data_IF_760473713509
#
_entry.id   IF_760473713509
#
_cell.length_a   1.000
_cell.length_b   1.000
_cell.length_c   1.000
_cell.angle_alpha   90.00
_cell.angle_beta   90.00
_cell.angle_gamma   90.00
#
_symmetry.space_group_name_H-M   'P 1'
#
loop_
_entity.id
_entity.type
_entity.pdbx_description
1 polymer ?
#
# COMPACT_ATOMS: atom_id res chain seq x y z
N UNK A 1 -10.02 24.34 -0.96
CA UNK A 1 -10.95 22.87 -1.08
C UNK A 1 -10.88 22.14 -0.01
N UNK A 2 -12.27 22.51 1.25
CA UNK A 2 -12.25 21.72 2.01
C UNK A 2 -11.96 19.69 1.48
N UNK A 3 -11.48 19.27 2.20
CA UNK A 3 -11.29 17.83 1.38
C UNK A 3 -12.31 16.38 2.03
N UNK A 4 -12.51 15.79 0.78
CA UNK A 4 -14.03 15.15 0.66
C UNK A 4 -14.08 13.95 2.26
N UNK A 5 -15.07 14.35 2.78
CA UNK A 5 -15.40 13.05 3.72
C UNK A 5 -14.91 12.51 3.89
N UNK A 6 -14.44 11.49 3.78
CA UNK A 6 -13.94 9.84 3.84
C UNK A 6 -12.31 9.78 3.55
N UNK A 7 -11.59 10.44 4.26
CA UNK A 7 -10.03 10.52 4.00
C UNK A 7 -9.77 8.85 4.71
N UNK A 8 -9.92 8.65 5.69
CA UNK A 8 -9.68 7.29 6.63
C UNK A 8 -10.18 6.24 5.38
N UNK A 9 -11.50 6.37 4.96
CA UNK A 9 -11.84 5.19 4.23
C UNK A 9 -11.21 5.11 2.88
N UNK A 10 -11.12 6.06 2.05
CA UNK A 10 -9.78 5.76 0.83
C UNK A 10 -8.74 5.12 1.32
N UNK A 11 -7.84 5.58 2.14
CA UNK A 11 -6.83 5.03 2.85
C UNK A 11 -7.07 3.58 3.09
N UNK A 12 -8.32 3.27 3.71
CA UNK A 12 -8.03 1.96 4.02
C UNK A 12 -8.85 0.82 3.02
N UNK A 13 -9.20 1.62 1.65
CA UNK A 13 -8.84 0.47 0.05
C UNK A 13 -8.14 1.13 -0.40
N UNK A 14 -6.95 2.21 -0.15
CA UNK A 14 -5.68 1.53 -1.35
C UNK A 14 -4.74 0.58 -0.18
N UNK A 15 -4.86 0.61 0.91
CA UNK A 15 -4.14 -0.86 1.67
C UNK A 15 -4.70 -1.82 1.18
N UNK A 16 -6.50 -2.08 0.88
CA UNK A 16 -6.85 -3.54 0.64
C UNK A 16 -6.47 -3.08 -0.70
N UNK A 17 -6.78 -2.94 -1.59
CA UNK A 17 -5.90 -2.42 -3.60
C UNK A 17 -5.22 -3.44 -3.25
N UNK A 18 -3.69 -2.91 -2.17
CA UNK A 18 -2.29 -3.18 -2.68
C UNK A 18 -2.59 -4.83 -2.02
N UNK A 19 -2.97 -5.40 -1.17
CA UNK A 19 -3.19 -6.56 -0.76
C UNK A 19 -3.91 -7.51 -1.73
N UNK A 20 -4.67 -6.66 -2.25
CA UNK A 20 -5.60 -7.97 -3.62
C UNK A 20 -4.37 -7.51 -5.13
N UNK A 21 -3.79 -7.11 -5.09
CA UNK A 21 -2.63 -7.06 -5.78
C UNK A 21 -2.07 -7.70 -5.70
N UNK A 22 -1.01 -7.86 -4.32
CA UNK A 22 -0.56 -9.03 -4.20
C UNK A 22 -0.85 -10.40 -4.12
N UNK A 23 -1.94 -10.22 -3.86
CA UNK A 23 -2.90 -12.03 -3.72
C UNK A 23 -3.02 -12.61 -5.44
N UNK A 24 -3.15 -11.57 -6.49
CA UNK A 24 -3.35 -11.28 -7.91
C UNK A 24 -1.89 -12.18 -8.23
N UNK A 25 -0.83 -11.57 -7.93
CA UNK A 25 0.62 -12.45 -8.52
C UNK A 25 0.15 -13.65 -8.34
N UNK A 26 0.16 -14.18 -6.75
CA UNK A 26 0.27 -15.61 -6.49
C UNK A 26 -0.56 -16.16 -7.07
N UNK A 27 -2.40 -15.75 -7.22
CA UNK A 27 -3.35 -16.00 -7.96
C UNK A 27 -2.98 -16.48 -8.96
N UNK A 28 -2.65 -15.59 -10.04
CA UNK A 28 -1.75 -15.35 -11.35
C UNK A 28 -0.46 -16.60 -11.81
N UNK A 29 0.47 -16.56 -10.97
CA UNK A 29 1.24 -18.03 -10.97
C UNK A 29 0.81 -19.28 -10.69
N UNK A 30 -0.08 -19.29 -9.58
CA UNK A 30 -1.05 -20.64 -9.17
C UNK A 30 -1.66 -20.96 -10.60
N UNK A 31 -2.19 -20.27 -11.08
CA UNK A 31 -2.67 -20.55 -12.61
C UNK A 31 -2.11 -20.94 -13.69
N UNK A 32 -1.33 -20.07 -13.77
CA UNK A 32 -0.36 -20.39 -14.81
C UNK A 32 0.17 -22.09 -14.39
N UNK A 33 0.74 -22.44 -13.30
CA UNK A 33 1.33 -23.73 -13.27
C UNK A 33 -0.02 -25.22 -13.28
N UNK A 34 -1.15 -24.53 -12.64
CA UNK A 34 -2.35 -25.00 -12.71
C UNK A 34 -2.10 -25.71 -13.82
N UNK A 35 -2.57 -24.34 -15.45
CA UNK A 35 -2.55 -25.11 -16.78
C UNK A 35 -1.62 -25.96 -17.09
N UNK A 36 -0.40 -25.56 -17.30
CA UNK A 36 0.75 -26.06 -17.28
C UNK A 36 0.97 -27.19 -17.23
N UNK A 37 0.29 -27.74 -15.59
CA UNK A 37 0.30 -29.05 -15.07
C UNK A 37 2.40 -28.64 -14.22
N UNK A 38 2.98 -27.58 -13.82
CA UNK A 38 4.00 -27.94 -13.72
C UNK A 38 4.19 -27.07 -12.36
N UNK A 39 4.45 -27.51 -11.30
CA UNK A 39 4.42 -26.53 -10.17
C UNK A 39 5.75 -26.17 -9.69
N UNK A 40 6.72 -26.82 -9.89
CA UNK A 40 8.48 -27.05 -9.85
C UNK A 40 8.45 -25.39 -9.77
N UNK A 41 8.20 -24.25 -10.03
CA UNK A 41 8.29 -23.09 -10.00
C UNK A 41 8.17 -22.66 -8.41
N UNK A 42 7.25 -23.58 -8.00
CA UNK A 42 7.12 -22.77 -6.31
C UNK A 42 7.96 -23.34 -5.13
N UNK A 43 8.50 -24.63 -6.01
CA UNK A 43 9.73 -24.64 -4.72
C UNK A 43 10.63 -24.11 -4.76
N UNK A 44 10.95 -23.04 -5.97
CA UNK A 44 12.17 -22.35 -5.69
C UNK A 44 11.72 -20.69 -5.55
N UNK A 45 10.50 -20.45 -6.32
CA UNK A 45 10.03 -19.08 -5.81
C UNK A 45 7.98 -19.13 -6.07
N UNK A 46 8.75 -18.18 -4.65
CA UNK A 46 9.05 -17.41 -3.73
C UNK A 46 9.80 -18.43 -2.76
N UNK A 47 9.78 -19.72 -2.54
CA UNK A 47 10.98 -20.14 -1.50
C UNK A 47 9.83 -19.91 -0.37
N UNK A 48 10.68 -20.73 0.90
CA UNK A 48 10.32 -20.26 2.66
C UNK A 48 10.01 -19.21 2.82
N UNK A 49 11.37 -18.32 2.51
CA UNK A 49 11.46 -17.01 3.13
C UNK A 49 10.79 -16.22 2.12
N UNK A 50 10.67 -16.14 1.11
CA UNK A 50 9.55 -15.27 0.29
C UNK A 50 8.03 -15.63 0.59
N UNK A 51 7.86 -17.02 0.98
CA UNK A 51 6.12 -16.78 1.58
C UNK A 51 6.21 -16.18 2.88
N UNK A 52 7.04 -16.36 3.64
CA UNK A 52 7.31 -15.77 5.19
C UNK A 52 6.99 -13.92 4.49
N UNK A 53 7.88 -13.27 3.50
CA UNK A 53 7.66 -12.12 3.68
C UNK A 53 6.08 -11.56 2.80
N UNK A 54 5.53 -12.32 1.81
CA UNK A 54 4.07 -12.20 1.45
C UNK A 54 3.24 -12.13 2.18
N UNK A 55 3.27 -13.49 3.21
CA UNK A 55 2.41 -13.36 4.05
C UNK A 55 2.28 -12.40 5.45
N UNK A 56 3.44 -11.75 5.75
CA UNK A 56 3.49 -10.99 6.59
C UNK A 56 3.25 -9.50 5.79
N UNK A 57 3.65 -9.05 4.52
CA UNK A 57 3.38 -8.25 3.88
C UNK A 57 1.79 -7.72 3.64
N UNK A 58 1.32 -8.76 3.13
CA UNK A 58 0.15 -9.16 2.86
C UNK A 58 -0.87 -8.60 4.13
N UNK A 59 -0.72 -9.53 5.29
CA UNK A 59 -0.97 -8.99 6.85
C UNK A 59 -1.31 -7.76 6.95
N UNK A 60 0.35 -7.00 6.95
CA UNK A 60 0.31 -5.42 7.37
C UNK A 60 -0.45 -4.75 6.25
N UNK A 61 -0.68 -4.73 5.24
CA UNK A 61 -1.86 -4.01 4.24
C UNK A 61 -2.69 -4.38 4.99
N UNK A 62 -3.73 -5.57 5.32
CA UNK A 62 -4.93 -5.63 5.69
C UNK A 62 -5.11 -5.35 7.22
N UNK A 63 -3.92 -5.12 8.01
CA UNK A 63 -4.08 -4.51 9.42
C UNK A 63 -3.91 -3.00 9.36
N UNK A 64 -3.57 -2.30 8.03
CA UNK A 64 -2.76 -0.85 7.78
C UNK A 64 -4.41 -0.22 7.76
N UNK A 65 -5.22 -1.00 6.46
CA UNK A 65 -6.40 -0.80 6.28
C UNK A 65 -7.47 -0.83 7.28
N UNK A 66 -7.72 -1.81 8.01
CA UNK A 66 -8.05 -1.52 9.41
C UNK A 66 -8.20 -0.20 10.35
N UNK A 67 -6.67 -0.63 10.22
CA UNK A 67 -6.39 0.31 11.72
C UNK A 67 -6.21 1.78 11.13
N UNK A 68 -6.63 2.52 9.59
CA UNK A 68 -6.90 3.74 9.36
C UNK A 68 -8.18 3.98 9.37
N UNK A 69 -9.69 2.98 9.54
CA UNK A 69 -11.09 2.80 10.26
C UNK A 69 -10.99 3.44 11.44
N UNK A 70 -10.28 2.91 12.34
CA UNK A 70 -10.15 3.03 13.67
C UNK A 70 -9.26 3.94 14.47
N UNK A 71 -8.04 4.20 13.67
CA UNK A 71 -6.86 5.23 14.55
C UNK A 71 -6.94 6.39 13.54
N UNK A 72 -7.38 7.42 14.07
CA UNK A 72 -7.65 8.87 13.22
C UNK A 72 -6.25 9.90 14.19
N UNK A 73 -5.50 9.51 14.70
CA UNK A 73 -4.79 9.94 15.55
C UNK A 73 -3.92 10.72 14.60
N UNK A 74 -3.37 12.09 14.93
CA UNK A 74 -2.30 12.71 14.17
C UNK A 74 -1.17 12.17 13.79
N UNK A 75 -0.37 11.04 14.66
CA UNK A 75 0.75 10.21 14.38
C UNK A 75 0.65 9.14 13.67
N UNK A 76 -0.69 8.46 13.48
CA UNK A 76 -1.37 7.45 12.98
C UNK A 76 -1.05 7.83 11.13
N UNK A 77 -1.64 9.34 10.85
CA UNK A 77 -1.61 10.02 10.29
C UNK A 77 -0.10 10.06 8.69
N UNK A 78 0.69 10.54 9.99
CA UNK A 78 2.38 10.34 9.28
C UNK A 78 2.96 9.36 9.39
N UNK A 79 2.01 8.28 10.07
CA UNK A 79 2.81 6.92 9.79
C UNK A 79 2.08 6.16 9.12
N UNK A 80 1.00 6.67 8.25
CA UNK A 80 0.46 5.74 7.03
C UNK A 80 1.03 6.56 5.90
N UNK A 81 1.24 8.13 5.85
CA UNK A 81 2.08 8.24 5.00
C UNK A 81 3.85 7.89 4.71
N UNK A 82 4.04 7.83 5.73
CA UNK A 82 5.86 7.41 5.67
C UNK A 82 5.87 5.43 5.04
N UNK A 83 4.96 5.03 5.90
CA UNK A 83 4.36 3.81 5.08
C UNK A 83 4.64 3.32 3.82
N UNK A 84 3.48 3.79 3.06
CA UNK A 84 3.33 4.31 1.57
C UNK A 84 4.52 4.45 1.00
N UNK A 85 5.12 5.72 1.53
CA UNK A 85 6.39 6.15 0.74
C UNK A 85 7.13 5.07 1.05
N UNK A 86 7.34 4.14 2.27
CA UNK A 86 8.28 3.27 2.26
C UNK A 86 8.26 1.96 1.12
N UNK A 87 7.05 1.86 1.22
CA UNK A 87 6.31 0.71 0.23
C UNK A 87 6.67 1.01 -1.28
N UNK A 88 6.26 2.22 -1.67
CA UNK A 88 6.50 2.23 -3.14
C UNK A 88 8.22 2.25 -3.63
N UNK A 89 8.74 2.75 -2.53
CA UNK A 89 10.14 3.20 -2.84
C UNK A 89 10.56 1.03 -2.83
N UNK A 90 10.39 0.44 -1.91
CA UNK A 90 10.71 -0.71 -1.97
C UNK A 90 10.62 -1.35 -3.15
N UNK A 91 9.39 -1.24 -3.59
CA UNK A 91 8.79 -2.17 -4.76
C UNK A 91 9.80 -1.39 -5.75
N UNK A 92 9.75 0.06 -5.87
CA UNK A 92 11.08 0.44 -7.07
C UNK A 92 11.94 -0.25 -7.39
N UNK A 93 13.14 -0.43 -6.18
CA UNK A 93 13.83 -0.99 -5.84
C UNK A 93 14.23 -2.49 -6.63
N UNK A 94 12.81 -3.42 -5.98
CA UNK A 94 12.34 -4.68 -6.30
C UNK A 94 12.57 -4.58 -7.97
N UNK A 95 11.66 -3.58 -8.53
CA UNK A 95 11.57 -4.01 -9.90
C UNK A 95 12.70 -2.81 -10.82
N UNK A 96 14.13 -2.69 -10.23
CA UNK A 96 14.97 -2.17 -10.42
C UNK A 96 16.12 -3.97 -10.57
N UNK A 97 15.67 -4.38 -9.39
CA UNK A 97 16.53 -5.40 -9.51
C UNK A 97 16.17 -6.72 -10.78
N UNK A 98 14.43 -6.70 -11.02
CA UNK A 98 13.97 -7.89 -12.01
C UNK A 98 14.39 -7.22 -12.95
N UNK A 99 14.55 -5.92 -12.98
CA UNK A 99 15.20 -5.30 -14.87
C UNK A 99 16.45 -5.50 -15.01
N UNK A 100 17.75 -5.31 -13.61
CA UNK A 100 19.00 -5.86 -13.73
C UNK A 100 19.22 -7.62 -14.00
N UNK A 101 18.41 -8.50 -14.05
CA UNK A 101 18.13 -9.73 -14.26
C UNK A 101 17.71 -10.34 -15.37
N UNK A 102 17.23 -8.72 -15.89
CA UNK A 102 16.92 -9.44 -17.46
C UNK A 102 14.85 -9.74 -17.69
N UNK A 103 14.99 -9.48 -16.32
CA UNK A 103 13.03 -9.88 -16.57
C UNK A 103 11.90 -9.57 -17.34
N UNK A 104 11.28 -10.02 -18.27
CA UNK A 104 10.07 -9.34 -19.03
C UNK A 104 9.39 -9.31 -18.49
N UNK A 105 8.78 -8.11 -19.00
CA UNK A 105 7.63 -7.85 -18.70
C UNK A 105 6.69 -8.13 -19.15
N UNK A 106 6.07 -9.26 -18.50
CA UNK A 106 4.44 -9.72 -18.38
C UNK A 106 3.95 -8.86 -17.67
N UNK A 107 2.58 -9.87 -17.38
CA UNK A 107 1.15 -9.49 -16.85
C UNK A 107 1.82 -9.38 -15.06
N UNK A 108 2.85 -9.51 -14.59
CA UNK A 108 3.49 -9.42 -13.96
C UNK A 108 3.93 -7.89 -13.38
N UNK A 109 4.44 -7.54 -14.58
CA UNK A 109 4.95 -6.00 -14.73
C UNK A 109 3.88 -4.76 -14.74
N UNK A 110 3.03 -5.39 -15.22
CA UNK A 110 1.64 -4.74 -14.75
C UNK A 110 0.85 -4.81 -13.54
N UNK A 111 1.38 -5.94 -13.03
CA UNK A 111 0.74 -6.02 -12.04
C UNK A 111 1.53 -4.82 -10.34
N UNK A 112 2.84 -4.64 -11.30
CA UNK A 112 4.42 -4.28 -10.71
C UNK A 112 3.62 -2.81 -10.55
N UNK A 113 3.11 -2.15 -12.47
CA UNK A 113 2.77 -1.02 -12.49
C UNK A 113 1.80 -0.66 -11.53
N UNK A 114 0.81 -1.61 -11.40
CA UNK A 114 -0.62 -1.15 -10.52
C UNK A 114 0.13 -0.70 -9.10
N UNK A 115 0.81 -2.09 -8.32
CA UNK A 115 1.34 -1.39 -7.31
C UNK A 115 1.70 -0.17 -6.99
N UNK A 116 2.49 0.44 -7.78
CA UNK A 116 3.55 1.57 -7.83
C UNK A 116 2.30 3.12 -7.47
N UNK A 117 1.53 2.58 -8.88
CA UNK A 117 0.43 3.98 -9.06
C UNK A 117 -0.36 3.91 -7.72
N UNK A 118 -0.70 2.89 -7.06
CA UNK A 118 -1.22 2.51 -5.69
C UNK A 118 -1.11 3.48 -4.64
N UNK A 119 0.64 3.11 -5.01
CA UNK A 119 1.46 3.33 -3.58
C UNK A 119 1.47 5.03 -3.43
N UNK A 120 1.54 5.40 -4.68
CA UNK A 120 1.72 6.99 -5.36
C UNK A 120 0.42 7.41 -4.71
N UNK A 121 -0.30 7.33 -5.65
CA UNK A 121 -2.25 7.88 -4.62
C UNK A 121 -2.21 7.10 -3.57
N UNK A 122 -1.51 6.54 -2.52
CA UNK A 122 -1.26 6.18 -1.00
C UNK A 122 -0.80 7.35 -0.62
N UNK A 123 0.37 7.44 -1.14
CA UNK A 123 1.12 8.90 -0.64
C UNK A 123 0.72 10.26 -0.78
N UNK A 124 -0.05 10.92 -1.86
CA UNK A 124 -0.72 11.52 -2.18
C UNK A 124 -2.14 11.60 -1.37
N UNK A 125 -2.93 10.71 -1.01
CA UNK A 125 -3.73 11.03 -0.46
C UNK A 125 -3.74 10.89 1.73
N UNK A 126 -2.75 10.52 2.21
CA UNK A 126 -2.08 10.32 2.82
C UNK A 126 -1.76 11.82 3.27
N UNK A 127 -0.84 12.31 2.62
CA UNK A 127 -0.50 13.67 2.64
C UNK A 127 -1.35 14.67 2.91
N UNK A 128 -2.61 14.94 2.23
CA UNK A 128 -3.75 15.16 2.29
C UNK A 128 -4.00 14.96 3.18
N UNK A 129 -4.55 13.97 3.97
CA UNK A 129 -4.92 13.93 5.40
C UNK A 129 -3.95 13.94 6.00
N UNK A 130 -2.94 13.90 6.37
CA UNK A 130 -2.05 14.57 7.32
C UNK A 130 -2.50 16.21 7.56
N UNK A 131 -2.52 17.30 6.13
CA UNK A 131 -2.90 18.46 6.52
C UNK A 131 -4.03 18.56 6.63
N UNK A 132 -4.65 18.15 7.06
CA UNK A 132 -6.16 18.08 7.51
C UNK A 132 -6.14 18.70 9.07
N UNK A 133 -5.37 17.74 9.33
CA UNK A 133 -4.74 18.43 11.45
C UNK A 133 -4.53 19.36 11.76
N UNK A 134 -3.42 20.01 11.12
CA UNK A 134 -3.01 21.31 11.12
C UNK A 134 -4.01 22.71 10.87
N UNK A 135 -4.94 22.26 9.76
CA UNK A 135 -6.28 23.41 9.90
C UNK A 135 -7.19 23.27 11.18
N UNK A 136 -7.55 22.42 11.48
CA UNK A 136 -8.59 21.87 12.74
C UNK A 136 -8.01 22.11 13.65
N UNK A 137 -7.09 22.13 14.30
CA UNK A 137 -6.31 22.81 15.74
C UNK A 137 -6.24 24.18 15.59
N UNK A 138 -5.36 24.68 14.47
CA UNK A 138 -5.55 26.24 14.22
C UNK A 138 -6.52 26.44 14.63
N UNK A 139 -7.77 26.22 14.27
CA UNK A 139 -9.47 26.92 13.74
C UNK A 139 -9.71 27.15 15.11
N UNK A 140 -9.95 25.43 15.90
CA UNK A 140 -10.10 25.40 17.30
C UNK A 140 -9.49 26.48 18.35
N UNK A 141 -8.17 26.51 18.11
CA UNK A 141 -7.23 27.87 19.31
C UNK A 141 -7.86 29.05 18.99
N UNK A 142 -7.53 29.51 17.55
CA UNK A 142 -8.14 30.93 17.05
C UNK A 142 -10.10 31.10 17.57
N UNK A 143 -10.47 30.11 17.88
CA UNK A 143 -11.97 30.21 18.71
C UNK A 143 -12.22 30.52 19.75
N UNK A 144 -11.11 29.57 20.65
CA UNK A 144 -10.45 29.58 22.50
C UNK A 144 -10.31 30.74 22.43
N UNK A 145 -9.20 31.97 21.37
CA UNK A 145 -8.49 32.92 21.90
C UNK A 145 -10.38 34.32 21.16
N UNK A 146 -10.74 34.19 20.64
CA UNK A 146 -11.94 34.57 20.28
C UNK A 146 -12.71 35.26 21.03
N UNK A 147 -13.23 33.58 21.99
CA UNK A 147 -14.12 33.71 23.19
C UNK A 147 -13.83 33.88 24.56
N UNK A 148 -12.37 34.71 24.67
CA UNK A 148 -11.88 35.57 26.11
C UNK A 148 -11.68 36.70 25.80
#
# INVERSE_FOLDING_TARGET
MTPPPNAPLRIAFLWLALALTLLMVIASTLVKAAIQTDFSEFVHHPGPRGWEVFCLQFFLYLSLGTAALYLQMPWFRWLTLLLFTLAGLYMLAHQIGHMAEGWRYGLTGAVDLAHHLLCALGVWQAWRWCRQAGSQGSASMAQREAAC
#
